data_IF_197214728779
#
_entry.id   IF_197214728779
#
_cell.length_a   1.000
_cell.length_b   1.000
_cell.length_c   1.000
_cell.angle_alpha   90.00
_cell.angle_beta   90.00
_cell.angle_gamma   90.00
#
_symmetry.space_group_name_H-M   'P 1'
#
loop_
_entity.id
_entity.type
_entity.pdbx_description
1 polymer ?
#
# COMPACT_ATOMS: atom_id res chain seq x y z
N UNK A 1 57.51 -24.87 -27.03
CA UNK A 1 57.57 -23.53 -25.98
C UNK A 1 55.98 -23.44 -26.68
N UNK A 2 54.68 -22.50 -26.01
CA UNK A 2 53.38 -22.12 -26.68
C UNK A 2 52.35 -23.01 -26.54
N UNK A 3 51.15 -22.93 -25.74
CA UNK A 3 49.95 -23.00 -26.23
C UNK A 3 49.09 -22.16 -26.84
N UNK A 4 47.68 -22.09 -26.71
CA UNK A 4 46.48 -20.79 -27.24
C UNK A 4 45.88 -21.20 -25.88
N UNK A 5 45.73 -19.92 -25.80
CA UNK A 5 45.16 -19.22 -24.31
C UNK A 5 43.98 -18.50 -24.67
N UNK A 6 42.63 -19.30 -24.79
CA UNK A 6 41.18 -18.22 -25.36
C UNK A 6 40.73 -17.80 -24.47
N UNK A 7 41.02 -16.30 -23.96
CA UNK A 7 40.57 -15.38 -23.61
C UNK A 7 38.88 -15.36 -23.22
N UNK A 8 38.37 -16.09 -22.42
CA UNK A 8 37.57 -15.48 -21.87
C UNK A 8 36.40 -14.47 -21.90
N UNK A 9 35.62 -13.81 -22.46
CA UNK A 9 34.78 -12.77 -21.66
C UNK A 9 34.63 -12.43 -20.95
N UNK A 10 34.58 -12.03 -19.66
CA UNK A 10 33.92 -11.76 -18.73
C UNK A 10 32.90 -10.74 -18.92
N UNK A 11 32.07 -10.90 -18.70
CA UNK A 11 30.17 -10.42 -18.45
C UNK A 11 30.38 -9.70 -17.13
N UNK A 12 30.37 -7.97 -16.80
CA UNK A 12 30.60 -7.47 -15.18
C UNK A 12 28.97 -8.17 -15.53
N UNK A 13 28.66 -8.33 -14.19
CA UNK A 13 27.40 -8.55 -13.10
C UNK A 13 26.41 -7.17 -12.56
N UNK A 14 25.42 -7.52 -12.78
CA UNK A 14 24.51 -6.74 -12.79
C UNK A 14 24.49 -5.71 -11.45
N UNK A 15 24.49 -4.57 -12.26
CA UNK A 15 24.42 -2.97 -10.72
C UNK A 15 23.48 -3.38 -10.13
N UNK A 16 23.95 -3.52 -8.84
CA UNK A 16 22.36 -2.82 -8.01
C UNK A 16 21.74 -1.74 -8.27
N UNK A 17 20.76 -1.44 -7.34
CA UNK A 17 20.40 -0.25 -7.42
C UNK A 17 21.02 0.86 -6.96
N UNK A 18 21.19 2.00 -7.41
CA UNK A 18 21.89 3.10 -6.64
C UNK A 18 21.66 3.56 -5.17
N UNK A 19 21.90 4.24 -4.25
CA UNK A 19 21.30 4.75 -3.31
C UNK A 19 19.89 5.83 -3.05
N UNK A 20 20.37 6.11 -4.51
CA UNK A 20 19.37 7.13 -4.70
C UNK A 20 17.89 6.26 -5.44
N UNK A 21 18.48 5.55 -6.07
CA UNK A 21 17.29 4.90 -6.68
C UNK A 21 16.69 3.33 -5.61
N UNK A 22 17.30 3.18 -4.49
CA UNK A 22 17.04 2.25 -3.27
C UNK A 22 15.86 3.94 -2.97
N UNK A 23 16.34 4.94 -2.47
CA UNK A 23 15.34 5.81 -1.57
C UNK A 23 14.31 6.09 -2.54
N UNK A 24 14.27 6.04 -3.44
CA UNK A 24 13.07 6.68 -4.72
C UNK A 24 12.27 5.68 -4.63
N UNK A 25 12.66 4.48 -4.89
CA UNK A 25 11.60 3.56 -4.72
C UNK A 25 11.33 2.84 -3.45
N UNK A 26 11.90 3.28 -2.23
CA UNK A 26 10.94 2.74 -1.32
C UNK A 26 10.05 3.91 -0.98
N UNK A 27 10.44 4.92 -1.19
CA UNK A 27 9.62 6.18 -0.99
C UNK A 27 8.03 5.88 -1.65
N UNK A 28 8.25 5.56 -2.91
CA UNK A 28 7.42 5.24 -4.07
C UNK A 28 6.80 4.07 -3.06
N UNK A 29 7.13 2.95 -2.62
CA UNK A 29 6.27 1.83 -1.64
C UNK A 29 5.69 2.31 -0.84
N UNK A 30 6.28 2.98 -0.13
CA UNK A 30 5.23 4.01 1.05
C UNK A 30 4.30 4.29 0.83
N UNK A 31 4.38 5.26 -0.39
CA UNK A 31 2.90 6.49 -0.83
C UNK A 31 1.72 5.54 -1.35
N UNK A 32 2.30 4.26 -1.84
CA UNK A 32 1.53 2.99 -2.75
C UNK A 32 1.02 2.84 -1.79
N UNK A 33 1.62 2.47 -0.43
CA UNK A 33 0.43 1.36 0.64
C UNK A 33 -0.10 2.71 1.19
N UNK A 34 0.54 3.84 1.76
CA UNK A 34 -0.44 5.21 2.13
C UNK A 34 -1.71 4.74 1.22
N UNK A 35 -1.24 5.22 0.02
CA UNK A 35 -2.92 5.40 -1.05
C UNK A 35 -3.72 4.26 -1.15
N UNK A 36 -3.31 3.15 -0.73
CA UNK A 36 -4.13 1.47 -0.11
C UNK A 36 -4.72 1.98 0.73
N UNK A 37 -4.02 2.25 1.86
CA UNK A 37 -4.76 2.41 3.44
C UNK A 37 -6.10 3.62 3.32
N UNK A 38 -5.72 5.12 2.79
CA UNK A 38 -6.86 5.57 2.30
C UNK A 38 -7.72 5.26 1.46
N UNK A 39 -7.63 4.48 0.64
CA UNK A 39 -8.88 4.09 -0.65
C UNK A 39 -9.58 2.55 0.44
N UNK A 40 -8.76 2.11 1.84
CA UNK A 40 -9.55 1.13 2.01
C UNK A 40 -10.21 1.23 3.33
N UNK A 41 -9.77 2.80 3.92
CA UNK A 41 -10.99 3.37 5.13
C UNK A 41 -11.80 4.48 3.76
N UNK A 42 -11.75 4.56 2.90
CA UNK A 42 -12.84 5.17 2.51
C UNK A 42 -13.95 4.19 1.85
N UNK A 43 -13.80 3.21 1.76
CA UNK A 43 -14.59 1.96 1.57
C UNK A 43 -15.23 1.64 2.45
N UNK A 44 -14.38 1.49 3.31
CA UNK A 44 -15.03 0.66 4.40
C UNK A 44 -16.48 1.74 5.45
N UNK A 45 -16.26 3.29 5.01
CA UNK A 45 -16.78 3.76 5.29
C UNK A 45 -18.64 3.84 4.34
N UNK A 46 -18.06 3.74 3.10
CA UNK A 46 -19.32 3.79 2.30
C UNK A 46 -19.58 2.36 2.43
N UNK A 47 -18.87 1.50 2.61
CA UNK A 47 -19.69 -0.33 3.31
C UNK A 47 -20.48 0.22 4.18
N UNK A 48 -20.39 0.70 5.67
CA UNK A 48 -21.30 0.88 6.20
C UNK A 48 -22.57 1.93 6.27
N UNK A 49 -22.23 3.03 5.48
CA UNK A 49 -22.92 3.78 4.57
C UNK A 49 -24.50 3.09 4.57
N UNK A 50 -23.87 2.23 3.51
CA UNK A 50 -24.63 0.64 2.40
C UNK A 50 -25.79 -0.15 3.99
N UNK A 51 -24.77 -0.37 4.21
CA UNK A 51 -25.43 -1.60 5.29
C UNK A 51 -26.66 -0.40 6.36
N UNK A 52 -26.27 0.23 6.63
CA UNK A 52 -27.41 1.13 7.61
C UNK A 52 -28.44 1.34 6.75
N UNK A 53 -28.74 1.76 5.57
CA UNK A 53 -29.84 2.13 4.61
C UNK A 53 -29.90 1.04 4.32
N UNK A 54 -29.48 -0.10 4.00
CA UNK A 54 -30.49 -1.84 3.83
C UNK A 54 -31.06 -2.00 5.08
N UNK A 55 -30.47 -2.26 5.98
CA UNK A 55 -31.26 -2.17 7.65
C UNK A 55 -32.16 -1.43 7.65
N UNK A 56 -32.08 -0.09 6.96
CA UNK A 56 -33.36 0.43 7.54
C UNK A 56 -34.35 0.81 6.45
N UNK A 57 -34.27 0.31 5.14
CA UNK A 57 -35.06 -0.39 3.99
C UNK A 57 -35.83 -1.87 4.08
N UNK A 58 -35.32 -2.94 4.84
CA UNK A 58 -35.82 -4.05 5.52
C UNK A 58 -37.34 -3.72 6.13
N UNK A 59 -37.52 -2.78 7.14
CA UNK A 59 -38.44 -2.56 7.92
C UNK A 59 -39.49 -1.74 6.99
N UNK A 60 -39.58 -1.47 6.05
CA UNK A 60 -39.67 -0.01 5.28
C UNK A 60 -40.75 -1.21 4.10
N UNK A 61 -42.10 -0.58 3.93
CA UNK A 61 -43.00 -1.57 2.90
C UNK A 61 -42.41 -2.04 1.20
N UNK A 62 -42.00 -2.73 0.66
CA UNK A 62 -41.45 -3.13 -0.28
C UNK A 62 -42.19 -2.41 -1.59
N UNK A 63 -43.39 -2.09 -1.57
CA UNK A 63 -44.33 -1.29 -2.80
C UNK A 63 -43.93 0.50 -2.34
N UNK A 64 -43.44 0.83 -1.55
CA UNK A 64 -43.18 2.13 -1.43
C UNK A 64 -42.27 2.89 -2.05
N UNK A 65 -43.00 3.92 -2.73
CA UNK A 65 -41.60 4.61 -3.73
C UNK A 65 -40.31 4.98 -3.04
N UNK A 66 -39.89 4.92 -3.12
CA UNK A 66 -37.79 5.60 -3.27
C UNK A 66 -37.60 5.94 -4.32
N UNK A 67 -37.02 7.16 -4.20
CA UNK A 67 -36.10 8.36 -5.07
C UNK A 67 -34.75 8.09 -5.38
N UNK A 68 -34.00 7.95 -5.98
CA UNK A 68 -32.49 8.00 -6.34
C UNK A 68 -32.40 9.34 -7.05
N UNK A 69 -31.19 9.96 -6.74
CA UNK A 69 -30.60 11.28 -7.42
C UNK A 69 -29.78 10.70 -7.84
N UNK A 70 -29.63 11.00 -9.43
CA UNK A 70 -28.81 10.50 -10.13
C UNK A 70 -28.38 11.86 -11.49
N UNK A 71 -27.60 12.51 -11.34
CA UNK A 71 -26.96 13.49 -11.93
C UNK A 71 -27.35 15.29 -11.47
N UNK A 72 -28.69 15.36 -10.93
CA UNK A 72 -29.27 16.09 -10.52
C UNK A 72 -30.66 16.11 -10.70
N UNK A 73 -31.27 14.50 -10.95
CA UNK A 73 -32.70 14.31 -11.35
C UNK A 73 -33.00 12.90 -10.46
N UNK A 74 -34.07 13.22 -9.97
CA UNK A 74 -34.58 12.10 -9.06
C UNK A 74 -35.22 11.25 -9.73
N UNK A 75 -34.83 9.88 -9.99
CA UNK A 75 -35.29 8.71 -10.62
C UNK A 75 -36.33 7.77 -9.14
N UNK A 76 -37.87 7.88 -9.75
CA UNK A 76 -38.94 7.12 -8.82
C UNK A 76 -38.78 6.11 -9.32
N UNK A 77 -37.90 4.54 -7.99
CA UNK A 77 -38.53 3.47 -7.47
C UNK A 77 -39.20 3.05 -6.44
N UNK A 78 -38.98 1.84 -6.09
CA UNK A 78 -40.05 1.16 -5.10
C UNK A 78 -38.59 0.35 -4.56
N UNK A 79 -38.83 0.50 -3.09
CA UNK A 79 -38.46 -0.33 -2.38
C UNK A 79 -37.32 -1.68 -3.07
N UNK A 80 -38.75 -2.56 -3.37
CA UNK A 80 -38.67 -3.69 -3.66
C UNK A 80 -37.01 -3.53 -4.89
N UNK A 81 -37.39 -2.98 -5.70
CA UNK A 81 -36.51 -2.51 -6.80
C UNK A 81 -35.16 -2.31 -6.19
N UNK A 82 -35.02 -1.15 -5.68
CA UNK A 82 -33.73 -0.30 -5.27
C UNK A 82 -32.76 -1.79 -3.87
N UNK A 83 -33.78 -2.64 -2.58
CA UNK A 83 -32.79 -3.01 -2.07
C UNK A 83 -31.96 -4.03 -2.75
N UNK A 84 -31.90 -4.94 -3.69
CA UNK A 84 -31.28 -6.15 -4.50
C UNK A 84 -29.89 -4.62 -5.06
N UNK A 85 -30.29 -3.95 -5.56
CA UNK A 85 -29.22 -2.71 -6.20
C UNK A 85 -27.85 -2.43 -4.69
N UNK A 86 -28.64 -2.45 -3.36
CA UNK A 86 -27.82 -1.93 -2.60
C UNK A 86 -27.24 -2.91 -1.69
N UNK A 87 -27.36 -4.44 -2.43
CA UNK A 87 -26.97 -4.95 -1.83
C UNK A 87 -26.33 -5.71 -2.36
N UNK A 88 -26.36 -5.74 -4.00
CA UNK A 88 -25.19 -6.19 -4.43
C UNK A 88 -24.10 -5.39 -4.51
N UNK A 89 -24.29 -4.14 -4.55
CA UNK A 89 -23.03 -2.95 -4.17
C UNK A 89 -22.15 -2.91 -3.27
N UNK A 90 -23.06 -3.13 -1.83
CA UNK A 90 -22.69 -3.93 -0.30
C UNK A 90 -21.77 -4.90 -0.39
N UNK A 91 -21.92 -6.01 -1.19
CA UNK A 91 -21.25 -7.22 -1.21
C UNK A 91 -20.11 -6.86 -2.42
N UNK A 92 -20.36 -6.22 -3.24
CA UNK A 92 -19.20 -5.84 -4.37
C UNK A 92 -17.90 -4.98 -3.23
N UNK A 93 -18.33 -3.90 -2.63
CA UNK A 93 -17.66 -2.87 -2.07
C UNK A 93 -16.66 -3.60 -0.76
N UNK A 94 -17.45 -4.72 -0.05
CA UNK A 94 -16.94 -6.01 0.67
C UNK A 94 -15.42 -6.63 0.13
N UNK A 95 -15.73 -7.18 -0.93
CA UNK A 95 -14.93 -7.82 -1.53
C UNK A 95 -13.55 -6.84 -2.23
N UNK A 96 -14.36 -5.83 -2.34
CA UNK A 96 -12.81 -4.57 -2.39
C UNK A 96 -12.03 -4.15 -1.26
N UNK A 97 -12.74 -3.96 -0.57
CA UNK A 97 -11.85 -3.65 1.06
C UNK A 97 -11.42 -5.07 1.14
N UNK A 98 -11.53 -6.65 1.04
CA UNK A 98 -10.85 -7.31 1.07
C UNK A 98 -9.49 -7.66 -0.22
N UNK A 99 -9.68 -7.50 -0.95
CA UNK A 99 -8.64 -7.19 -1.81
C UNK A 99 -8.02 -6.40 -1.90
N UNK A 100 -8.02 -4.86 -1.46
CA UNK A 100 -7.43 -3.98 -0.86
C UNK A 100 -5.99 -4.31 0.44
N UNK A 101 -7.17 -4.72 1.58
CA UNK A 101 -6.36 -5.38 2.50
C UNK A 101 -5.34 -6.07 2.22
N UNK A 102 -5.27 -7.25 1.38
CA UNK A 102 -4.42 -8.34 0.48
C UNK A 102 -3.24 -7.68 -0.16
N UNK A 103 -3.54 -6.38 -0.75
CA UNK A 103 -2.30 -5.61 -1.56
C UNK A 103 -1.65 -4.85 -0.49
N UNK A 104 -2.62 -4.72 0.77
CA UNK A 104 -1.61 -3.62 1.70
C UNK A 104 -0.83 -4.70 2.60
N UNK A 105 -1.14 -5.97 2.97
CA UNK A 105 0.25 -6.79 3.82
C UNK A 105 1.20 -7.30 2.59
N UNK A 106 0.61 -7.72 1.56
CA UNK A 106 1.29 -7.76 0.14
C UNK A 106 2.63 -6.61 -0.14
N UNK A 107 2.33 -5.00 -0.05
CA UNK A 107 3.22 -3.98 -0.05
C UNK A 107 3.71 -3.96 1.56
N UNK A 108 2.98 -4.11 2.23
CA UNK A 108 3.87 -4.34 3.85
C UNK A 108 5.29 -5.00 4.08
N UNK A 109 4.24 -6.37 2.92
CA UNK A 109 5.73 -7.46 3.08
C UNK A 109 6.85 -6.46 2.27
N UNK A 110 6.46 -6.60 1.26
CA UNK A 110 7.41 -6.04 0.16
C UNK A 110 8.72 -4.99 0.85
N UNK A 111 7.72 -3.80 1.62
CA UNK A 111 8.44 -2.82 2.01
C UNK A 111 9.51 -3.41 3.51
N UNK A 112 9.16 -4.17 4.52
CA UNK A 112 9.97 -4.55 4.98
C UNK A 112 11.13 -5.66 4.36
N UNK A 113 10.93 -6.46 3.38
CA UNK A 113 11.86 -7.13 2.39
C UNK A 113 12.44 -6.24 1.90
N UNK A 114 12.22 -4.83 1.50
CA UNK A 114 13.04 -3.87 0.83
C UNK A 114 13.87 -3.17 1.62
N UNK A 115 13.35 -3.03 2.71
CA UNK A 115 14.32 -1.87 4.19
C UNK A 115 15.36 -3.36 4.55
N UNK A 116 15.43 -4.26 4.65
CA UNK A 116 16.31 -5.19 5.50
C UNK A 116 17.56 -5.64 4.12
N UNK A 117 16.97 -5.99 3.10
CA UNK A 117 17.97 -6.25 1.48
C UNK A 117 18.76 -4.84 1.61
N UNK A 118 18.40 -3.37 1.91
CA UNK A 118 19.15 -2.29 1.39
C UNK A 118 19.92 -1.69 2.35
N UNK A 119 19.36 -2.62 4.07
CA UNK A 119 19.79 -1.66 4.91
C UNK A 119 19.48 -0.07 5.02
N UNK A 120 17.77 0.13 4.69
CA UNK A 120 17.44 1.38 4.84
C UNK A 120 17.33 2.06 6.60
N UNK A 121 17.91 3.01 6.68
CA UNK A 121 17.35 3.63 8.04
C UNK A 121 16.24 5.06 7.97
N UNK A 122 15.22 5.08 8.14
CA UNK A 122 14.40 5.73 8.63
C UNK A 122 14.73 7.58 9.51
N UNK A 123 15.14 8.61 8.86
CA UNK A 123 15.13 9.51 9.77
C UNK A 123 14.59 10.04 10.26
N UNK A 124 14.64 9.88 11.97
CA UNK A 124 13.47 10.47 12.76
C UNK A 124 13.07 8.67 13.43
N UNK A 125 13.37 7.68 13.62
CA UNK A 125 13.33 6.22 14.47
C UNK A 125 15.09 6.74 15.61
N UNK A 126 15.05 7.57 16.13
CA UNK A 126 16.13 7.78 17.21
C UNK A 126 16.96 6.97 17.51
N UNK A 127 18.45 7.00 17.36
CA UNK A 127 19.02 6.24 18.46
C UNK A 127 19.41 6.47 19.57
N UNK A 128 18.55 6.16 20.42
CA UNK A 128 19.13 6.21 21.81
C UNK A 128 20.38 5.44 21.98
N UNK A 129 21.59 5.52 21.25
CA UNK A 129 22.73 4.73 21.58
C UNK A 129 23.78 5.70 21.26
N UNK A 130 24.13 6.80 21.27
CA UNK A 130 24.75 8.11 20.57
C UNK A 130 25.37 8.14 22.50
N UNK A 131 25.81 7.20 23.06
CA UNK A 131 26.94 7.67 24.35
C UNK A 131 27.78 8.39 24.39
N UNK A 132 27.90 9.50 25.05
CA UNK A 132 29.31 10.55 24.51
C UNK A 132 30.26 9.98 24.26
N UNK A 133 31.28 10.76 22.93
CA UNK A 133 32.81 10.37 22.61
C UNK A 133 33.44 11.22 23.25
N UNK A 134 34.43 10.40 23.89
CA UNK A 134 35.47 10.80 24.56
C UNK A 134 36.87 9.83 23.98
N UNK A 135 37.51 9.85 23.03
CA UNK A 135 38.81 9.37 22.29
C UNK A 135 39.06 9.63 20.84
N UNK A 136 40.34 9.16 20.37
CA UNK A 136 40.30 10.09 19.17
C UNK A 136 40.71 9.05 18.16
N UNK A 137 40.16 9.09 17.15
CA UNK A 137 40.58 8.99 15.22
C UNK A 137 41.29 7.50 15.62
N UNK A 138 40.13 6.20 14.34
CA UNK A 138 40.88 5.45 14.24
C UNK A 138 39.62 4.56 13.58
N UNK A 139 38.98 3.76 12.61
CA UNK A 139 39.43 2.58 11.63
C UNK A 139 37.37 2.20 11.34
N UNK A 140 37.67 2.03 9.91
CA UNK A 140 36.95 0.79 9.00
C UNK A 140 35.20 1.37 9.05
N UNK A 141 34.87 2.18 8.07
CA UNK A 141 33.46 2.41 7.15
C UNK A 141 33.00 0.95 7.27
N UNK A 142 31.99 0.42 8.09
CA UNK A 142 31.30 -0.76 8.06
C UNK A 142 30.09 0.00 6.58
N UNK A 143 29.69 -1.01 5.83
CA UNK A 143 28.86 -0.79 4.35
C UNK A 143 27.32 0.03 5.03
N UNK A 144 27.78 1.52 4.00
CA UNK A 144 26.66 2.23 4.67
C UNK A 144 25.07 2.28 4.49
N UNK A 145 24.67 2.20 5.51
CA UNK A 145 23.13 2.01 5.32
C UNK A 145 22.69 3.18 4.59
N UNK A 146 21.72 3.09 4.10
CA UNK A 146 20.90 4.69 3.08
C UNK A 146 19.72 5.07 3.81
N UNK A 147 20.01 6.50 4.04
CA UNK A 147 18.89 7.34 4.76
C UNK A 147 17.81 7.54 3.92
N UNK A 148 16.70 7.48 4.85
CA UNK A 148 15.40 8.13 4.23
C UNK A 148 14.46 9.07 4.70
N UNK A 149 14.53 10.40 4.11
CA UNK A 149 13.25 11.01 5.19
C UNK A 149 12.01 10.57 4.88
#
# INVERSE_FOLDING_TARGET
MAEPGKGRAAAPAGKGLSAEQVVSRFNRLRQDQRGLASKAAELELELNEHTLVIETLREVDPTRKCFRMVGGVLVERTVKEVLPALESNREQISKLIEALAQQLQAKGRELSEFRERHNIRLVGEDDPKSAPRDGPEGGKGGPGGVLVS
#
